data_IF_729310646620
#
_entry.id   IF_729310646620
#
_cell.length_a   1.000
_cell.length_b   1.000
_cell.length_c   1.000
_cell.angle_alpha   90.00
_cell.angle_beta   90.00
_cell.angle_gamma   90.00
#
_symmetry.space_group_name_H-M   'P 1'
#
loop_
_entity.id
_entity.type
_entity.pdbx_description
1 polymer ?
#
# COMPACT_ATOMS: atom_id res chain seq x y z
N UNK A 1 -42.33 14.26 23.48
CA UNK A 1 -43.55 15.57 23.98
C UNK A 1 -42.17 16.53 24.91
N UNK A 2 -41.58 17.48 24.68
CA UNK A 2 -40.64 18.41 24.93
C UNK A 2 -40.60 19.43 25.94
N UNK A 3 -40.17 19.52 27.12
CA UNK A 3 -40.16 20.45 27.85
C UNK A 3 -39.13 21.31 27.10
N UNK A 4 -39.14 22.86 28.24
CA UNK A 4 -38.61 23.94 27.07
C UNK A 4 -37.68 25.03 27.99
N UNK A 5 -36.57 25.25 28.40
CA UNK A 5 -35.80 26.23 28.73
C UNK A 5 -35.92 27.36 28.55
N UNK A 6 -36.53 28.69 29.53
CA UNK A 6 -36.11 29.94 29.20
C UNK A 6 -34.99 30.56 29.25
N UNK A 7 -34.84 31.21 28.31
CA UNK A 7 -33.30 31.73 27.83
C UNK A 7 -33.18 32.97 28.81
N UNK A 8 -34.08 33.70 29.68
CA UNK A 8 -34.18 35.09 30.24
C UNK A 8 -34.01 34.26 32.24
N UNK A 9 -35.03 33.32 32.53
CA UNK A 9 -34.48 33.04 33.97
C UNK A 9 -34.18 31.31 34.20
N UNK A 10 -33.52 30.36 32.75
CA UNK A 10 -33.15 29.51 32.87
C UNK A 10 -34.46 28.20 33.25
N UNK A 11 -35.54 28.69 34.02
CA UNK A 11 -36.57 28.12 34.34
C UNK A 11 -37.38 26.88 33.11
N UNK A 12 -37.33 25.55 33.36
CA UNK A 12 -37.80 24.63 32.92
C UNK A 12 -39.43 24.71 32.52
N UNK A 13 -39.97 24.60 31.54
CA UNK A 13 -41.12 25.35 31.68
C UNK A 13 -42.26 23.64 30.60
N UNK A 14 -43.08 23.05 31.49
CA UNK A 14 -43.41 21.86 31.52
C UNK A 14 -44.38 21.81 29.94
N UNK A 15 -44.30 20.72 29.29
CA UNK A 15 -44.93 20.59 27.94
C UNK A 15 -46.02 21.06 27.04
N UNK A 16 -46.92 21.29 28.69
CA UNK A 16 -48.30 22.22 28.38
C UNK A 16 -48.34 23.44 28.38
N UNK A 17 -47.32 24.13 28.43
CA UNK A 17 -46.90 25.92 28.46
C UNK A 17 -45.87 26.04 27.32
N UNK A 18 -46.95 26.47 26.38
CA UNK A 18 -46.12 27.03 24.83
C UNK A 18 -46.00 28.40 24.78
N UNK A 19 -46.85 29.54 25.14
CA UNK A 19 -46.88 30.43 24.83
C UNK A 19 -45.52 31.49 25.60
N UNK A 20 -45.81 31.30 26.88
CA UNK A 20 -44.65 32.19 28.22
C UNK A 20 -44.24 31.75 29.23
N UNK A 21 -42.87 31.39 29.61
CA UNK A 21 -41.84 31.57 30.84
C UNK A 21 -43.38 31.73 32.26
N UNK A 22 -43.68 30.04 32.90
CA UNK A 22 -44.12 30.50 34.03
C UNK A 22 -43.86 31.17 35.17
N UNK A 23 -42.28 31.65 34.87
CA UNK A 23 -41.47 32.64 36.10
C UNK A 23 -41.95 33.77 35.46
N UNK A 24 -41.06 34.35 34.83
CA UNK A 24 -40.88 35.35 33.92
C UNK A 24 -41.58 36.00 32.73
N UNK A 25 -42.60 35.11 32.66
CA UNK A 25 -43.35 35.81 31.46
C UNK A 25 -42.68 36.07 30.33
N UNK A 26 -41.46 35.44 29.94
CA UNK A 26 -40.71 35.62 28.64
C UNK A 26 -41.13 34.57 27.77
N UNK A 27 -42.04 34.92 26.84
CA UNK A 27 -42.08 34.31 25.38
C UNK A 27 -40.75 32.82 25.11
N UNK A 28 -41.03 32.43 24.78
CA UNK A 28 -40.51 30.91 23.91
C UNK A 28 -39.64 31.63 22.64
N UNK A 29 -38.52 31.46 22.77
CA UNK A 29 -37.78 31.96 21.33
C UNK A 29 -38.50 31.19 20.25
N UNK A 30 -39.13 31.86 18.96
CA UNK A 30 -39.82 31.10 18.18
C UNK A 30 -38.31 30.43 17.40
N UNK A 31 -38.32 29.30 16.65
CA UNK A 31 -37.70 28.87 16.21
C UNK A 31 -37.44 30.28 15.10
N UNK A 32 -36.52 31.20 14.76
CA UNK A 32 -36.81 31.89 13.14
C UNK A 32 -36.45 30.69 12.39
N UNK A 33 -37.48 30.25 11.26
CA UNK A 33 -37.36 29.20 10.32
C UNK A 33 -35.49 30.11 9.66
N UNK A 34 -34.66 29.15 10.02
CA UNK A 34 -33.27 29.78 9.06
C UNK A 34 -33.59 30.25 7.69
N UNK A 35 -32.90 31.48 7.39
CA UNK A 35 -33.24 31.81 5.85
C UNK A 35 -32.32 30.64 5.70
N UNK A 36 -33.04 30.39 4.30
CA UNK A 36 -32.80 29.23 3.18
C UNK A 36 -31.55 29.37 3.03
N UNK A 37 -30.29 28.49 3.45
CA UNK A 37 -28.61 28.45 3.51
C UNK A 37 -28.51 29.20 1.52
N UNK A 38 -27.42 29.96 1.47
CA UNK A 38 -27.25 31.03 0.35
C UNK A 38 -27.36 30.07 -0.63
N UNK A 39 -27.05 30.13 -2.06
CA UNK A 39 -27.31 28.94 -3.09
C UNK A 39 -25.96 28.82 -3.19
N UNK A 40 -24.86 28.89 -2.74
CA UNK A 40 -23.85 28.79 -2.87
C UNK A 40 -23.16 27.28 -1.21
N UNK A 41 -24.38 27.66 -0.59
CA UNK A 41 -24.09 26.74 0.76
C UNK A 41 -23.89 25.12 0.44
N UNK A 42 -22.92 24.02 1.13
CA UNK A 42 -22.62 22.84 0.46
C UNK A 42 -22.49 22.02 1.87
N UNK A 43 -23.01 21.02 1.70
CA UNK A 43 -22.51 20.18 2.58
C UNK A 43 -21.25 19.17 2.54
N UNK A 44 -20.44 18.14 3.30
CA UNK A 44 -19.73 17.96 3.17
C UNK A 44 -20.34 16.30 3.28
N UNK A 45 -19.94 15.51 2.38
CA UNK A 45 -20.12 13.66 2.50
C UNK A 45 -19.66 13.15 3.51
N UNK A 46 -20.11 12.82 4.11
CA UNK A 46 -19.78 11.33 5.71
C UNK A 46 -18.79 10.53 4.97
N UNK A 47 -18.99 10.29 3.50
CA UNK A 47 -18.59 8.68 2.89
C UNK A 47 -16.91 9.13 2.19
N UNK A 48 -16.90 10.27 1.14
CA UNK A 48 -15.80 10.69 0.35
C UNK A 48 -15.27 12.13 0.46
N UNK A 49 -16.17 12.68 1.90
CA UNK A 49 -15.54 14.57 1.88
C UNK A 49 -16.29 15.13 1.34
N UNK A 50 -16.50 15.28 -0.06
CA UNK A 50 -17.41 16.06 -1.35
C UNK A 50 -17.92 16.89 -0.52
N UNK A 51 -18.08 17.81 -1.27
CA UNK A 51 -18.34 19.38 -0.68
C UNK A 51 -20.06 19.35 -2.02
N UNK A 52 -20.82 18.80 -1.61
CA UNK A 52 -22.46 18.87 -2.33
C UNK A 52 -22.71 20.51 -1.87
N UNK A 53 -23.88 20.68 -2.86
CA UNK A 53 -24.75 21.74 -2.81
C UNK A 53 -25.49 21.02 -1.67
N UNK A 54 -26.42 21.78 -1.27
CA UNK A 54 -27.62 21.32 -0.58
C UNK A 54 -28.62 21.54 -0.80
N UNK A 55 -28.98 21.89 -2.47
CA UNK A 55 -29.92 20.95 -3.36
C UNK A 55 -29.68 20.02 -3.85
N UNK A 56 -28.90 18.99 -3.49
CA UNK A 56 -28.58 17.95 -4.00
C UNK A 56 -28.49 17.02 -2.29
N UNK A 57 -29.49 16.58 -2.15
CA UNK A 57 -29.85 15.44 -0.97
C UNK A 57 -28.60 13.80 -1.10
N UNK A 58 -28.17 13.61 -2.22
CA UNK A 58 -27.32 12.64 -2.16
C UNK A 58 -25.63 13.09 -2.79
N UNK A 59 -24.62 13.09 -2.21
CA UNK A 59 -23.57 12.62 -2.75
C UNK A 59 -23.03 12.33 -4.12
N UNK A 60 -23.03 14.12 -5.17
CA UNK A 60 -22.63 13.41 -6.51
C UNK A 60 -21.67 12.73 -6.82
N UNK A 61 -21.09 12.13 -5.97
CA UNK A 61 -19.65 10.98 -6.16
C UNK A 61 -20.22 9.63 -5.85
N UNK A 62 -20.33 9.83 -4.47
CA UNK A 62 -20.28 8.32 -3.90
C UNK A 62 -22.50 8.14 -3.74
N UNK A 63 -22.79 8.68 -3.46
CA UNK A 63 -24.21 8.14 -3.73
C UNK A 63 -24.54 8.14 -2.52
N UNK A 64 -23.57 8.34 -1.52
CA UNK A 64 -24.09 8.86 0.44
C UNK A 64 -24.87 9.88 0.62
N UNK A 65 -25.97 9.33 0.85
CA UNK A 65 -27.23 10.67 1.75
C UNK A 65 -26.61 11.51 1.87
N UNK A 66 -27.23 13.38 2.24
CA UNK A 66 -26.98 14.44 3.24
C UNK A 66 -27.43 13.69 4.68
N UNK A 67 -27.09 13.72 6.07
CA UNK A 67 -27.98 13.29 6.84
C UNK A 67 -28.05 15.16 7.41
N UNK A 68 -29.48 15.10 7.23
CA UNK A 68 -30.42 15.93 7.53
C UNK A 68 -32.03 15.56 7.80
N UNK A 69 -32.25 15.02 8.43
CA UNK A 69 -33.74 14.92 9.37
C UNK A 69 -34.78 15.82 8.51
N UNK A 70 -35.60 15.38 7.66
CA UNK A 70 -37.16 15.77 7.11
C UNK A 70 -37.77 14.92 6.15
N UNK A 71 -38.55 14.53 5.92
CA UNK A 71 -39.26 14.10 5.02
C UNK A 71 -40.08 14.62 3.75
N UNK A 72 -40.01 13.86 2.96
CA UNK A 72 -40.80 13.81 1.30
C UNK A 72 -40.22 15.39 0.74
N UNK A 73 -40.92 15.23 -0.82
CA UNK A 73 -41.15 14.78 -2.16
C UNK A 73 -40.26 14.96 -3.05
N UNK A 74 -40.61 13.73 -4.05
CA UNK A 74 -39.97 13.75 -5.23
C UNK A 74 -40.19 14.85 -6.56
N UNK A 75 -39.04 15.09 -6.88
CA UNK A 75 -39.19 15.25 -8.34
C UNK A 75 -37.58 15.21 -9.11
N UNK A 76 -37.64 14.89 -10.71
CA UNK A 76 -36.33 14.56 -11.16
C UNK A 76 -35.44 15.93 -11.50
N UNK A 77 -34.09 15.54 -11.59
CA UNK A 77 -32.88 15.38 -12.90
C UNK A 77 -31.79 14.54 -12.52
N UNK A 78 -31.63 13.43 -13.44
CA UNK A 78 -30.78 12.47 -13.55
C UNK A 78 -29.55 12.85 -14.39
N UNK A 79 -28.26 12.68 -13.99
CA UNK A 79 -27.07 12.79 -14.39
C UNK A 79 -25.89 12.28 -13.62
N UNK A 80 -25.83 10.58 -14.13
CA UNK A 80 -25.23 9.50 -13.53
C UNK A 80 -24.17 9.32 -14.57
N UNK A 81 -22.94 9.76 -13.88
CA UNK A 81 -21.61 8.70 -14.92
C UNK A 81 -20.59 8.64 -13.96
N UNK A 82 -20.08 7.02 -13.95
CA UNK A 82 -19.44 6.63 -12.80
C UNK A 82 -17.95 7.06 -13.33
N UNK A 83 -17.28 7.79 -12.44
CA UNK A 83 -16.40 7.93 -11.76
C UNK A 83 -15.72 7.00 -11.20
N UNK A 84 -15.12 5.86 -10.96
CA UNK A 84 -14.14 5.25 -10.37
C UNK A 84 -12.91 5.97 -9.83
N UNK A 85 -12.30 6.17 -8.65
CA UNK A 85 -11.20 6.70 -8.49
C UNK A 85 -11.24 8.12 -7.78
N UNK A 86 -11.49 8.22 -6.77
CA UNK A 86 -10.95 10.10 -5.85
C UNK A 86 -10.89 9.59 -3.87
N UNK A 87 -9.56 10.12 -4.23
CA UNK A 87 -9.12 10.08 -2.71
C UNK A 87 -9.39 11.96 -2.20
N UNK A 88 -9.07 11.44 -0.91
CA UNK A 88 -9.71 12.75 0.38
C UNK A 88 -8.46 13.40 0.55
N UNK A 89 -8.66 14.66 1.07
CA UNK A 89 -7.84 15.59 0.96
C UNK A 89 -7.37 15.94 2.53
N UNK A 90 -6.08 15.86 3.07
CA UNK A 90 -6.04 16.31 4.78
C UNK A 90 -5.96 18.14 4.77
N UNK A 91 -6.89 18.49 6.30
CA UNK A 91 -6.93 19.46 6.48
C UNK A 91 -5.47 20.19 6.72
N UNK A 92 -5.30 21.55 6.09
CA UNK A 92 -4.33 22.93 6.51
C UNK A 92 -4.60 23.17 7.79
N UNK A 93 -3.69 23.27 8.64
CA UNK A 93 -3.71 24.15 9.68
C UNK A 93 -3.05 25.53 9.22
N UNK A 94 -4.51 26.30 9.62
CA UNK A 94 -3.83 27.98 9.74
C UNK A 94 -2.80 28.81 10.36
N UNK A 95 -2.19 29.28 9.41
CA UNK A 95 -0.92 30.23 10.30
C UNK A 95 -1.79 31.36 10.10
N UNK A 96 -1.85 32.09 11.16
CA UNK A 96 -2.37 33.37 11.17
C UNK A 96 -1.35 34.45 10.67
N UNK A 97 -1.72 35.45 10.12
CA UNK A 97 -1.29 36.77 9.40
C UNK A 97 -0.98 37.78 10.33
N UNK A 98 -0.70 38.21 10.92
CA UNK A 98 -0.73 39.84 11.40
C UNK A 98 0.21 40.90 10.73
N UNK A 99 -0.23 41.82 10.19
CA UNK A 99 0.19 43.13 9.59
C UNK A 99 0.70 44.18 10.46
N UNK A 100 2.02 44.68 9.61
CA UNK A 100 2.44 45.91 10.15
C UNK A 100 2.90 46.47 11.44
N UNK A 101 4.43 47.44 11.08
CA UNK A 101 4.84 47.95 10.05
C UNK A 101 6.30 48.86 10.41
N UNK A 102 7.10 48.71 9.49
CA UNK A 102 7.96 50.01 9.84
C UNK A 102 9.52 50.01 9.80
N UNK A 103 9.98 50.71 8.58
CA UNK A 103 11.31 51.24 9.23
C UNK A 103 12.81 50.80 9.36
N UNK A 104 13.61 50.82 8.14
CA UNK A 104 15.02 51.26 8.99
C UNK A 104 16.26 49.99 8.37
N UNK A 105 16.61 50.99 7.48
CA UNK A 105 17.56 50.75 6.80
C UNK A 105 19.50 50.29 6.83
N UNK A 106 20.21 50.06 5.82
CA UNK A 106 21.84 49.45 5.99
C UNK A 106 21.89 48.23 6.82
N UNK A 107 23.12 47.74 5.95
CA UNK A 107 23.98 48.10 5.01
C UNK A 107 24.78 47.86 6.14
N UNK A 108 25.88 46.40 5.92
CA UNK A 108 27.35 46.21 6.11
C UNK A 108 27.91 44.60 5.73
N UNK A 109 28.66 44.50 4.96
CA UNK A 109 29.58 44.03 4.38
C UNK A 109 30.73 42.92 5.05
N UNK A 110 31.15 41.77 5.73
CA UNK A 110 32.68 41.44 5.33
C UNK A 110 32.63 40.07 5.87
N UNK A 111 33.43 39.74 4.71
CA UNK A 111 34.60 38.31 4.85
C UNK A 111 35.82 38.45 5.92
N UNK A 112 36.14 37.45 6.59
CA UNK A 112 37.56 36.96 6.27
C UNK A 112 37.73 35.74 7.46
N UNK A 113 38.05 34.79 7.11
CA UNK A 113 39.80 33.87 7.33
C UNK A 113 40.21 34.38 8.59
N UNK A 114 40.93 32.25 8.97
CA UNK A 114 41.98 31.94 9.22
C UNK A 114 41.74 31.50 10.84
N UNK A 115 42.14 30.31 11.18
CA UNK A 115 43.04 28.97 10.77
C UNK A 115 43.12 28.39 11.53
N UNK A 116 43.94 26.91 11.62
CA UNK A 116 44.62 25.87 12.09
C UNK A 116 44.99 25.96 13.67
N UNK A 117 44.76 24.81 14.08
CA UNK A 117 45.85 24.13 14.37
C UNK A 117 45.92 23.70 15.91
N UNK A 118 46.32 22.30 16.20
CA UNK A 118 47.30 21.60 16.91
C UNK A 118 46.80 20.42 18.06
N UNK A 119 47.31 19.42 17.82
CA UNK A 119 47.81 18.46 18.47
C UNK A 119 48.17 18.40 19.70
N UNK A 120 48.25 17.82 20.98
CA UNK A 120 48.99 16.71 21.23
C UNK A 120 48.61 16.41 22.64
N UNK A 121 48.39 14.85 22.78
CA UNK A 121 49.15 14.05 24.13
C UNK A 121 48.45 13.51 25.56
N UNK A 122 48.57 12.94 26.18
CA UNK A 122 48.65 12.52 27.34
C UNK A 122 48.02 11.56 28.46
N UNK A 123 47.97 10.18 28.36
CA UNK A 123 48.53 9.03 29.06
C UNK A 123 47.38 8.53 30.11
N UNK A 124 46.90 8.00 30.91
CA UNK A 124 47.72 6.28 31.27
C UNK A 124 46.78 5.50 32.22
N UNK A 125 46.88 4.13 32.67
CA UNK A 125 46.71 2.99 33.61
C UNK A 125 45.38 2.53 33.44
N UNK A 126 45.46 1.04 32.96
CA UNK A 126 46.60 -0.04 33.36
C UNK A 126 46.06 -0.94 33.71
N UNK A 127 46.61 -2.69 33.79
CA UNK A 127 45.61 -3.60 34.46
C UNK A 127 45.08 -4.22 33.65
N UNK A 128 45.74 -5.28 33.12
CA UNK A 128 46.26 -6.67 33.46
C UNK A 128 45.40 -7.65 34.56
N UNK A 129 44.62 -9.60 34.17
CA UNK A 129 45.50 -10.28 33.98
C UNK A 129 44.17 -11.53 33.63
N UNK A 130 44.20 -12.65 33.45
CA UNK A 130 45.22 -13.64 32.90
C UNK A 130 44.25 -14.89 32.67
N UNK A 131 44.92 -15.88 32.30
CA UNK A 131 44.94 -17.38 31.65
C UNK A 131 43.94 -17.86 32.74
N UNK A 132 42.96 -18.97 32.20
CA UNK A 132 43.44 -20.54 32.16
C UNK A 132 42.59 -21.37 31.37
N UNK A 133 42.49 -22.13 30.42
CA UNK A 133 42.00 -23.58 30.09
C UNK A 133 41.60 -24.22 30.95
N UNK A 134 40.99 -25.35 30.86
CA UNK A 134 40.45 -26.69 31.19
C UNK A 134 39.68 -27.62 30.36
N UNK A 135 40.14 -28.65 29.62
CA UNK A 135 39.25 -29.58 29.04
C UNK A 135 38.55 -30.52 30.36
N UNK A 136 37.89 -31.47 29.54
CA UNK A 136 37.39 -32.73 29.88
C UNK A 136 36.18 -33.41 29.25
N UNK A 137 37.23 -34.85 29.27
CA UNK A 137 37.02 -36.31 28.29
C UNK A 137 36.32 -37.50 28.84
N UNK A 138 35.44 -37.94 28.34
CA UNK A 138 35.47 -39.27 28.40
C UNK A 138 34.12 -39.89 28.50
N UNK A 139 33.51 -41.05 28.31
CA UNK A 139 33.97 -42.43 28.00
C UNK A 139 32.75 -43.03 27.98
N UNK A 140 32.76 -44.13 27.03
CA UNK A 140 31.88 -45.57 26.71
C UNK A 140 30.85 -46.49 27.79
N UNK A 141 30.45 -46.96 27.69
CA UNK A 141 29.99 -48.21 27.49
C UNK A 141 28.51 -48.91 26.65
N UNK A 142 28.97 -49.83 26.12
CA UNK A 142 28.06 -50.87 25.86
C UNK A 142 26.98 -51.79 26.82
N UNK A 143 26.44 -52.57 26.03
CA UNK A 143 25.98 -54.03 26.54
C UNK A 143 23.98 -53.84 26.76
N UNK A 144 23.06 -54.43 25.67
CA UNK A 144 22.69 -55.51 25.03
C UNK A 144 21.98 -56.72 26.24
N UNK A 145 21.03 -57.42 25.49
CA UNK A 145 20.24 -58.31 25.64
C UNK A 145 18.68 -57.92 25.24
N UNK A 146 17.76 -59.03 25.26
CA UNK A 146 17.69 -59.74 23.63
C UNK A 146 16.57 -60.59 23.60
N UNK A 147 16.35 -61.18 22.30
CA UNK A 147 14.97 -62.07 21.89
C UNK A 147 13.95 -61.30 21.45
N UNK A 148 12.83 -62.28 20.61
CA UNK A 148 13.58 -63.46 19.45
C UNK A 148 12.71 -63.58 18.55
N UNK A 149 12.52 -64.07 17.62
CA UNK A 149 11.85 -65.11 16.22
C UNK A 149 10.35 -64.56 16.25
N UNK A 150 10.58 -65.22 14.91
CA UNK A 150 10.89 -66.38 13.61
C UNK A 150 9.86 -66.05 12.53
N UNK A 151 10.82 -66.42 11.55
CA UNK A 151 10.05 -66.82 10.52
C UNK A 151 9.69 -66.03 9.01
N UNK A 152 10.63 -67.08 7.73
CA UNK A 152 10.04 -67.42 6.11
C UNK A 152 10.54 -66.61 5.17
N UNK A 153 11.28 -67.71 4.72
CA UNK A 153 12.21 -67.31 3.83
C UNK A 153 11.61 -67.29 2.53
N UNK A 154 11.99 -67.28 1.18
CA UNK A 154 11.99 -67.66 -0.12
C UNK A 154 13.16 -67.06 -1.32
N UNK A 155 14.38 -68.00 -1.21
CA UNK A 155 15.01 -68.09 -2.96
C UNK A 155 15.32 -67.10 -3.52
N UNK A 156 16.41 -67.12 -4.25
CA UNK A 156 17.23 -66.98 -5.13
C UNK A 156 17.12 -66.41 -6.15
N UNK A 157 18.14 -65.61 -6.73
CA UNK A 157 18.99 -65.65 -7.70
C UNK A 157 19.92 -64.82 -7.72
N UNK A 158 21.45 -65.44 -7.77
CA UNK A 158 22.62 -64.37 -8.45
C UNK A 158 22.91 -64.30 -9.68
N UNK A 159 23.47 -62.94 -10.09
CA UNK A 159 24.74 -63.47 -11.43
C UNK A 159 25.53 -62.40 -10.84
N UNK A 160 26.76 -62.89 -10.33
CA UNK A 160 27.84 -62.13 -9.96
C UNK A 160 28.77 -61.96 -11.73
N UNK A 161 29.48 -60.93 -12.06
CA UNK A 161 30.94 -61.12 -13.14
C UNK A 161 31.51 -59.92 -12.49
N UNK A 162 32.62 -60.09 -11.62
CA UNK A 162 33.23 -58.64 -11.66
C UNK A 162 34.05 -58.22 -12.83
N UNK A 163 34.25 -56.78 -12.33
CA UNK A 163 35.37 -55.82 -13.08
C UNK A 163 35.81 -54.94 -12.44
N UNK A 164 37.48 -54.72 -12.38
CA UNK A 164 38.48 -54.53 -11.82
C UNK A 164 38.46 -53.20 -10.98
N UNK A 165 38.86 -52.57 -9.78
CA UNK A 165 38.70 -50.96 -9.66
C UNK A 165 39.75 -50.31 -9.28
N UNK A 166 40.02 -49.48 -10.15
CA UNK A 166 41.48 -48.66 -10.34
C UNK A 166 41.17 -47.01 -9.24
N UNK A 167 41.74 -47.38 -9.01
CA UNK A 167 41.62 -45.60 -7.67
C UNK A 167 41.76 -44.77 -8.56
N UNK A 168 40.54 -43.70 -8.70
CA UNK A 168 40.61 -42.96 -8.93
C UNK A 168 40.71 -41.62 -8.11
N UNK A 169 40.79 -40.49 -8.58
CA UNK A 169 41.31 -39.34 -7.69
C UNK A 169 40.26 -38.90 -6.87
N UNK A 170 40.36 -38.12 -5.55
CA UNK A 170 38.90 -37.42 -5.13
C UNK A 170 38.44 -36.24 -6.19
N UNK A 171 37.24 -36.59 -6.73
CA UNK A 171 36.36 -36.01 -7.43
C UNK A 171 36.84 -34.65 -6.52
N UNK A 172 36.53 -33.32 -6.89
CA UNK A 172 36.53 -32.12 -6.38
C UNK A 172 35.18 -31.99 -6.29
N UNK A 173 34.19 -31.88 -5.38
CA UNK A 173 32.89 -32.12 -5.50
C UNK A 173 32.41 -30.39 -5.63
N UNK A 174 32.47 -30.30 -6.82
CA UNK A 174 31.91 -29.25 -7.00
C UNK A 174 31.03 -28.27 -6.08
N UNK A 175 31.31 -27.86 -5.35
CA UNK A 175 29.97 -26.94 -4.45
C UNK A 175 29.03 -26.39 -5.50
N UNK A 176 27.89 -26.68 -6.09
CA UNK A 176 27.55 -25.77 -6.64
C UNK A 176 26.65 -25.19 -5.86
N UNK A 177 27.20 -23.97 -5.36
CA UNK A 177 26.42 -22.77 -4.88
C UNK A 177 25.02 -22.65 -5.22
N UNK A 178 24.40 -23.48 -4.23
CA UNK A 178 22.58 -22.82 -4.87
C UNK A 178 22.20 -21.52 -4.97
N UNK A 179 22.00 -21.17 -6.20
CA UNK A 179 21.66 -20.00 -6.30
C UNK A 179 20.42 -19.64 -5.72
N UNK A 180 20.71 -18.79 -4.26
CA UNK A 180 19.83 -18.21 -3.73
C UNK A 180 18.65 -17.21 -4.41
N UNK A 181 17.03 -17.35 -4.36
CA UNK A 181 16.21 -16.51 -4.99
C UNK A 181 15.77 -16.27 -3.81
N UNK A 182 14.71 -14.41 -4.15
CA UNK A 182 13.97 -14.06 -3.26
C UNK A 182 12.59 -13.93 -4.45
N UNK A 183 11.47 -13.45 -3.48
CA UNK A 183 10.35 -13.48 -4.33
C UNK A 183 9.82 -12.00 -3.74
N UNK A 184 9.25 -11.29 -4.75
CA UNK A 184 9.01 -9.56 -4.27
C UNK A 184 7.27 -9.62 -4.77
N UNK A 185 6.71 -9.26 -4.43
CA UNK A 185 4.90 -8.96 -4.51
C UNK A 185 4.52 -8.01 -4.64
N UNK A 186 4.18 -7.03 -6.11
CA UNK A 186 3.24 -5.65 -5.53
C UNK A 186 2.48 -5.75 -6.01
N UNK A 187 1.32 -4.99 -5.40
CA UNK A 187 -0.42 -5.58 -5.25
C UNK A 187 -1.14 -4.06 -4.75
N UNK A 188 -1.66 -3.62 -6.14
CA UNK A 188 -2.52 -2.57 -5.50
C UNK A 188 -4.08 -3.47 -5.34
N UNK A 189 -4.31 -3.31 -3.75
CA UNK A 189 -5.23 -4.26 -3.16
C UNK A 189 -6.72 -3.44 -3.45
N UNK A 190 -6.89 -2.32 -3.85
CA UNK A 190 -8.48 -1.68 -4.35
C UNK A 190 -9.14 -1.64 -3.19
N UNK A 191 -9.32 0.10 -2.35
CA UNK A 191 -9.48 0.67 -1.49
C UNK A 191 -10.93 0.73 -1.30
N UNK A 192 -12.03 -0.37 -2.24
CA UNK A 192 -13.12 -0.14 -2.64
C UNK A 192 -13.69 -1.31 -1.24
N UNK A 193 -14.08 -0.70 -0.46
CA UNK A 193 -14.44 -1.42 0.72
C UNK A 193 -16.03 -2.21 0.60
N UNK A 194 -17.03 -1.84 -0.30
CA UNK A 194 -18.28 -1.83 -0.50
C UNK A 194 -18.75 -2.93 -0.72
N UNK A 195 -17.60 -3.83 -2.08
CA UNK A 195 -17.01 -4.18 -2.74
C UNK A 195 -16.53 -6.01 -1.70
N UNK A 196 -17.18 -6.55 -1.19
CA UNK A 196 -16.70 -7.59 -0.88
C UNK A 196 -15.34 -8.00 -0.42
N UNK A 197 -15.02 -7.11 0.28
CA UNK A 197 -13.88 -6.89 1.00
C UNK A 197 -13.52 -8.00 1.80
N UNK A 198 -13.91 -8.33 2.59
CA UNK A 198 -13.51 -9.72 3.61
C UNK A 198 -12.77 -10.55 3.03
N UNK A 199 -13.95 -11.33 1.81
CA UNK A 199 -13.44 -12.08 0.41
C UNK A 199 -12.02 -11.90 -0.12
N UNK A 200 -12.58 -10.65 -0.34
CA UNK A 200 -11.03 -9.99 -1.35
C UNK A 200 -9.90 -10.07 -1.10
N UNK A 201 -9.98 -9.64 0.71
CA UNK A 201 -8.51 -9.85 1.37
C UNK A 201 -8.08 -11.34 1.72
N UNK A 202 -9.12 -11.62 2.20
CA UNK A 202 -9.18 -13.57 1.88
C UNK A 202 -8.13 -13.93 0.84
N UNK A 203 -9.12 -13.95 -0.34
CA UNK A 203 -8.32 -14.50 -0.89
C UNK A 203 -7.04 -13.68 -1.77
N UNK A 204 -6.20 -12.75 -1.55
CA UNK A 204 -5.21 -12.01 -1.10
C UNK A 204 -4.55 -12.57 -0.40
N UNK A 205 -5.07 -13.00 0.66
CA UNK A 205 -4.28 -13.83 1.86
C UNK A 205 -4.07 -15.60 1.07
N UNK A 206 -4.65 -15.67 0.52
CA UNK A 206 -4.36 -16.94 -0.05
C UNK A 206 -3.52 -16.86 -1.20
N UNK A 207 -3.43 -16.36 -2.25
CA UNK A 207 -2.61 -15.88 -2.49
C UNK A 207 -0.86 -15.47 -1.90
N UNK A 208 -0.57 -15.00 -1.00
CA UNK A 208 0.01 -14.80 -0.21
C UNK A 208 0.85 -16.46 0.15
N UNK A 209 -0.09 -17.23 1.05
CA UNK A 209 0.17 -18.16 1.27
C UNK A 209 0.85 -19.09 0.21
N UNK A 210 0.22 -19.44 -0.96
CA UNK A 210 0.71 -20.13 -2.07
C UNK A 210 1.73 -19.69 -2.49
N UNK A 211 1.95 -18.63 -2.63
CA UNK A 211 3.56 -17.49 -2.84
C UNK A 211 4.66 -17.55 -2.39
N UNK A 212 4.49 -17.13 -1.17
CA UNK A 212 5.22 -17.23 0.06
C UNK A 212 5.94 -16.12 -0.14
N UNK A 213 5.71 -14.76 -0.73
CA UNK A 213 6.73 -13.64 -0.78
C UNK A 213 7.81 -13.43 -0.09
N UNK A 214 8.80 -12.93 -0.44
CA UNK A 214 9.52 -12.39 1.09
C UNK A 214 9.73 -10.93 1.37
N UNK A 215 9.35 -10.06 -0.08
CA UNK A 215 9.10 -8.48 0.45
C UNK A 215 7.61 -8.59 -0.45
N UNK A 216 6.74 -7.65 -0.09
CA UNK A 216 5.48 -6.93 -0.57
C UNK A 216 5.48 -5.89 -0.01
N UNK A 217 4.85 -5.35 -1.53
CA UNK A 217 4.29 -3.87 -1.56
C UNK A 217 2.65 -3.72 -2.04
N UNK A 218 2.06 -3.52 -1.00
CA UNK A 218 0.86 -2.86 -1.31
C UNK A 218 0.14 -1.46 -1.23
N UNK A 219 -0.60 -1.45 -2.16
CA UNK A 219 -1.13 -0.04 -2.72
C UNK A 219 -2.84 0.00 -2.30
N UNK A 220 -3.25 1.17 -2.09
CA UNK A 220 -4.64 0.90 -1.58
C UNK A 220 -4.94 0.59 -0.23
N UNK A 221 -4.26 0.42 0.28
CA UNK A 221 -4.20 -0.31 2.33
C UNK A 221 -4.91 0.93 3.10
N UNK A 222 -6.53 0.25 3.19
CA UNK A 222 -6.80 1.43 3.92
C UNK A 222 -7.05 1.17 5.01
N UNK A 223 -7.57 1.71 6.63
CA UNK A 223 -7.34 0.61 8.14
C UNK A 223 -8.11 -0.22 8.14
N UNK A 224 -9.49 -0.81 7.62
CA UNK A 224 -10.14 -1.57 7.43
C UNK A 224 -9.29 -2.61 7.11
N UNK A 225 -8.79 -2.65 5.75
CA UNK A 225 -8.16 -3.88 5.10
C UNK A 225 -6.55 -3.74 6.07
N UNK A 226 -5.83 -3.24 6.47
CA UNK A 226 -4.92 -3.45 7.34
C UNK A 226 -5.33 -4.36 8.80
N UNK A 227 -6.64 -4.03 8.99
CA UNK A 227 -6.98 -4.65 10.66
C UNK A 227 -7.45 -6.42 9.55
N UNK A 228 -7.44 -6.55 8.57
CA UNK A 228 -7.93 -7.96 8.06
C UNK A 228 -6.92 -8.69 8.09
N UNK A 229 -5.89 -7.44 7.13
CA UNK A 229 -4.59 -8.30 7.27
C UNK A 229 -3.77 -8.38 8.43
N UNK A 230 -3.70 -7.88 9.44
CA UNK A 230 -3.20 -8.51 10.95
C UNK A 230 -3.76 -9.59 11.43
N UNK A 231 -5.13 -9.65 11.23
CA UNK A 231 -5.70 -11.38 11.71
C UNK A 231 -5.45 -12.25 10.88
N UNK A 232 -4.88 -12.14 9.18
CA UNK A 232 -4.22 -13.45 9.27
C UNK A 232 -3.59 -14.00 9.46
N UNK A 233 -2.98 -15.73 8.98
CA UNK A 233 -2.65 -16.31 9.58
C UNK A 233 -0.69 -16.24 9.39
N UNK A 234 -0.48 -15.54 7.89
CA UNK A 234 0.50 -15.58 7.61
C UNK A 234 1.42 -14.19 8.22
N UNK A 235 0.51 -13.64 8.58
CA UNK A 235 0.71 -11.92 9.21
C UNK A 235 1.85 -12.35 10.47
N UNK A 236 2.05 -13.21 11.33
CA UNK A 236 3.17 -13.07 11.87
C UNK A 236 4.43 -13.71 11.83
N UNK A 237 4.85 -13.86 10.17
CA UNK A 237 6.11 -14.35 9.63
C UNK A 237 6.45 -13.01 8.78
N UNK A 238 6.17 -11.76 9.22
CA UNK A 238 6.28 -10.60 8.67
C UNK A 238 6.72 -9.46 9.17
N UNK A 239 8.21 -8.50 9.26
CA UNK A 239 7.87 -7.41 9.87
C UNK A 239 7.01 -6.43 8.71
N UNK A 240 6.15 -5.31 9.59
CA UNK A 240 5.69 -4.36 8.72
C UNK A 240 5.61 -3.44 8.99
N UNK A 241 6.05 -2.31 7.90
CA UNK A 241 6.44 -1.05 7.63
C UNK A 241 5.55 0.05 8.31
N UNK A 242 4.20 -0.40 9.00
CA UNK A 242 3.37 0.56 9.69
C UNK A 242 3.38 0.32 11.01
N UNK A 243 3.72 1.69 11.70
CA UNK A 243 4.25 1.27 13.22
C UNK A 243 2.93 0.77 13.88
N UNK A 244 3.19 0.52 15.56
CA UNK A 244 2.56 -0.13 16.18
C UNK A 244 1.46 0.90 17.01
N UNK A 245 2.06 2.30 16.65
CA UNK A 245 1.25 3.20 17.41
C UNK A 245 -0.22 4.14 17.16
N UNK A 246 -0.87 2.97 16.40
CA UNK A 246 -2.49 3.17 15.82
C UNK A 246 -2.59 4.86 15.19
N UNK A 247 -1.86 5.46 14.63
CA UNK A 247 -1.72 6.88 14.14
C UNK A 247 -1.94 6.67 12.74
N UNK A 248 -2.64 5.67 12.53
CA UNK A 248 -2.69 5.78 10.35
C UNK A 248 -4.01 6.85 10.49
N UNK A 249 -4.01 7.97 9.98
CA UNK A 249 -4.44 9.04 9.89
C UNK A 249 -5.09 9.32 8.72
N UNK A 250 -3.76 8.28 7.69
CA UNK A 250 -4.73 8.95 5.95
C UNK A 250 -5.80 7.53 5.92
N UNK A 251 -6.73 7.78 4.74
CA UNK A 251 -7.79 6.98 4.52
C UNK A 251 -7.32 5.56 3.20
N UNK A 252 -6.15 6.03 2.87
CA UNK A 252 -5.39 4.76 2.73
C UNK A 252 -4.12 5.27 2.76
N UNK A 253 -2.95 4.12 2.03
CA UNK A 253 -1.56 3.90 2.36
C UNK A 253 -1.23 2.44 1.77
N UNK A 254 0.51 3.10 1.27
CA UNK A 254 1.00 1.82 0.78
C UNK A 254 1.91 1.30 1.99
N UNK A 255 1.74 -0.29 2.25
CA UNK A 255 2.02 -0.74 3.18
C UNK A 255 3.28 -2.08 3.02
N UNK A 256 4.64 -2.08 3.17
CA UNK A 256 5.48 -2.84 2.87
C UNK A 256 5.46 -4.05 4.11
N UNK A 257 6.13 -5.49 3.83
CA UNK A 257 6.27 -6.28 4.62
C UNK A 257 7.25 -7.28 4.32
N UNK A 258 7.96 -7.84 5.48
CA UNK A 258 9.15 -8.50 4.56
C UNK A 258 9.48 -9.47 5.88
N UNK A 259 9.68 -10.64 5.27
CA UNK A 259 10.51 -11.87 5.76
C UNK A 259 11.85 -11.41 5.94
N UNK A 260 12.45 -10.75 5.37
CA UNK A 260 13.81 -10.81 5.06
C UNK A 260 14.70 -9.48 6.28
N UNK A 261 15.70 -9.38 6.45
CA UNK A 261 15.65 -8.51 8.12
C UNK A 261 15.87 -7.33 7.09
N UNK A 262 15.25 -6.57 8.05
CA UNK A 262 14.87 -4.67 7.89
C UNK A 262 16.19 -4.16 8.50
N UNK A 263 16.72 -3.62 8.02
CA UNK A 263 17.31 -2.55 8.74
C UNK A 263 16.47 -0.84 9.25
N UNK A 264 15.51 -0.90 8.24
CA UNK A 264 14.66 0.74 7.77
C UNK A 264 13.81 0.41 7.13
N UNK A 265 12.62 0.78 8.04
CA UNK A 265 11.39 1.39 6.72
C UNK A 265 11.48 2.73 7.11
N UNK A 266 11.41 3.72 5.65
CA UNK A 266 11.57 5.28 5.63
C UNK A 266 9.82 5.58 4.20
N UNK A 267 9.56 6.33 4.56
CA UNK A 267 8.97 7.08 4.01
C UNK A 267 9.26 8.93 2.99
N UNK A 268 8.62 8.97 1.82
CA UNK A 268 9.01 9.92 1.21
C UNK A 268 7.94 10.80 0.40
N UNK A 269 7.35 11.88 1.40
CA UNK A 269 5.69 12.34 0.64
C UNK A 269 6.39 13.03 -0.97
N UNK A 270 5.46 13.02 -1.78
CA UNK A 270 5.89 13.84 -3.10
C UNK A 270 5.48 15.20 -2.63
N UNK A 271 5.72 15.77 -2.85
CA UNK A 271 5.28 17.67 -2.89
C UNK A 271 4.26 17.64 -3.43
N UNK A 272 4.44 17.21 -4.57
CA UNK A 272 2.97 17.64 -5.36
C UNK A 272 2.16 16.66 -5.51
N UNK A 273 2.30 16.15 -4.77
CA UNK A 273 1.28 15.15 -4.91
C UNK A 273 -0.55 16.13 -4.32
N UNK A 274 -1.64 15.90 -5.20
CA UNK A 274 -2.92 16.50 -4.65
C UNK A 274 -3.48 15.32 -3.91
N UNK A 275 -3.00 13.93 -4.15
CA UNK A 275 -3.48 12.77 -3.43
C UNK A 275 -2.88 11.95 -2.40
N UNK A 276 -2.08 12.60 -1.60
CA UNK A 276 -1.29 11.90 -0.24
C UNK A 276 -0.15 11.27 -1.07
N UNK A 277 0.31 10.94 -1.84
CA UNK A 277 1.38 10.13 -2.86
C UNK A 277 2.89 10.33 -2.00
N UNK A 278 3.25 9.19 -1.67
CA UNK A 278 4.43 9.25 -1.06
C UNK A 278 5.72 8.10 -1.85
N UNK A 279 6.63 8.09 -1.43
CA UNK A 279 7.68 7.10 -1.25
C UNK A 279 7.92 6.53 -0.39
N UNK A 280 7.89 4.62 -0.07
CA UNK A 280 7.75 4.05 0.84
C UNK A 280 9.01 3.38 0.41
N UNK A 281 9.97 3.51 1.36
CA UNK A 281 11.34 2.58 1.13
C UNK A 281 11.42 1.59 2.36
N UNK A 282 11.86 -0.01 2.02
CA UNK A 282 12.43 -0.91 2.62
C UNK A 282 14.20 -1.35 2.63
N UNK A 283 14.96 -0.95 3.36
CA UNK A 283 16.19 -1.25 3.25
C UNK A 283 16.14 -2.94 3.67
N UNK A 284 16.16 -3.95 3.27
CA UNK A 284 16.63 -5.40 3.39
C UNK A 284 18.05 -6.25 3.33
N UNK A 285 18.60 -6.55 4.73
CA UNK A 285 19.70 -7.70 3.75
C UNK A 285 19.43 -9.40 3.46
N UNK A 286 19.60 -9.38 2.21
CA UNK A 286 19.41 -10.38 1.14
C UNK A 286 20.71 -11.29 1.79
N UNK A 287 21.81 -10.78 1.70
CA UNK A 287 23.02 -11.46 2.08
C UNK A 287 24.09 -11.02 3.24
N UNK A 288 24.97 -11.45 3.74
CA UNK A 288 26.15 -10.69 4.43
C UNK A 288 26.73 -9.66 3.61
N UNK A 289 26.53 -8.72 4.23
CA UNK A 289 27.14 -7.67 3.28
C UNK A 289 26.48 -6.81 2.37
N UNK A 290 25.37 -7.60 1.95
CA UNK A 290 24.33 -6.69 1.13
C UNK A 290 23.22 -6.29 1.08
N UNK A 291 23.01 -5.31 0.91
CA UNK A 291 21.76 -4.65 1.24
C UNK A 291 21.19 -4.55 -0.15
N UNK A 292 19.68 -4.58 -0.18
CA UNK A 292 18.94 -4.36 -1.22
C UNK A 292 17.67 -3.49 -0.86
N UNK A 293 17.70 -2.48 -1.46
CA UNK A 293 16.60 -1.46 -1.08
C UNK A 293 15.18 -1.94 -2.10
N UNK A 294 13.88 -1.58 -1.34
CA UNK A 294 12.83 -2.13 -1.60
C UNK A 294 12.03 -1.08 -1.50
N UNK A 295 11.75 0.01 -2.87
CA UNK A 295 10.71 1.04 -2.34
C UNK A 295 9.11 0.49 -3.44
N UNK A 296 8.18 0.92 -2.91
CA UNK A 296 6.75 0.82 -3.68
C UNK A 296 6.37 2.21 -3.53
N UNK A 297 5.58 2.56 -4.54
CA UNK A 297 4.55 4.06 -4.82
C UNK A 297 3.45 3.79 -4.57
N UNK A 298 2.26 4.45 -4.73
CA UNK A 298 1.28 4.56 -5.56
C UNK A 298 0.91 5.95 -6.62
N UNK A 299 1.64 5.91 -8.22
CA UNK A 299 1.99 7.23 -8.42
C UNK A 299 0.76 8.07 -9.02
N UNK A 300 0.72 9.27 -8.90
CA UNK A 300 -0.70 10.44 -9.05
C UNK A 300 -1.67 9.55 -10.39
N UNK A 301 -2.56 8.89 -9.70
CA UNK A 301 -3.50 8.50 -10.77
C UNK A 301 -4.76 9.60 -11.53
N UNK A 302 -5.20 9.20 -12.92
CA UNK A 302 -5.46 9.58 -13.40
C UNK A 302 -7.08 9.70 -12.65
N UNK A 303 -7.76 11.01 -12.44
CA UNK A 303 -9.00 11.26 -11.99
C UNK A 303 -9.89 12.48 -13.03
N UNK A 304 -10.99 11.26 -13.73
CA UNK A 304 -11.51 12.43 -14.60
C UNK A 304 -12.70 12.73 -13.57
N UNK A 305 -13.19 13.90 -13.19
CA UNK A 305 -13.98 14.62 -12.26
C UNK A 305 -14.61 15.77 -12.87
N UNK A 306 -15.78 16.11 -12.71
CA UNK A 306 -15.94 17.43 -12.41
C UNK A 306 -15.44 18.40 -12.37
N UNK A 307 -15.26 19.87 -12.66
CA UNK A 307 -15.87 20.16 -13.90
C UNK A 307 -15.41 19.97 -15.04
N UNK A 308 -14.34 19.68 -15.20
CA UNK A 308 -13.15 19.15 -16.68
C UNK A 308 -13.73 17.71 -17.15
N UNK A 309 -13.82 16.56 -16.54
CA UNK A 309 -13.77 15.41 -16.52
C UNK A 309 -12.27 14.56 -17.58
N UNK A 310 -11.25 15.53 -16.78
CA UNK A 310 -10.24 15.24 -18.10
C UNK A 310 -8.50 14.96 -17.33
N UNK A 311 -8.93 15.17 -15.78
CA UNK A 311 -7.34 15.46 -15.29
C UNK A 311 -6.63 13.79 -15.15
N UNK A 312 -6.16 14.00 -15.84
CA UNK A 312 -4.84 12.72 -15.88
C UNK A 312 -3.92 12.94 -14.78
N UNK A 313 -3.52 14.00 -14.77
CA UNK A 313 -2.15 13.99 -13.37
C UNK A 313 -1.32 13.78 -13.84
N UNK A 314 -0.86 13.50 -15.63
CA UNK A 314 0.63 12.85 -15.88
C UNK A 314 1.34 13.95 -15.55
N UNK A 315 1.48 15.37 -15.39
CA UNK A 315 2.53 16.20 -15.38
C UNK A 315 3.57 15.74 -13.83
N UNK A 316 2.20 15.69 -12.50
CA UNK A 316 2.70 15.53 -11.24
C UNK A 316 3.19 13.94 -11.71
N UNK A 317 2.90 12.91 -11.96
CA UNK A 317 2.84 11.54 -11.93
C UNK A 317 4.32 11.29 -12.50
N UNK A 318 4.48 11.90 -13.62
CA UNK A 318 6.05 12.17 -14.00
C UNK A 318 7.19 12.78 -13.39
N UNK A 319 6.88 14.24 -12.44
CA UNK A 319 7.39 14.69 -11.55
C UNK A 319 7.41 13.46 -10.61
N UNK A 320 6.86 13.26 -10.36
CA UNK A 320 7.05 12.07 -8.71
C UNK A 320 7.73 10.98 -9.49
N UNK A 321 7.95 10.20 -10.59
CA UNK A 321 8.38 8.70 -11.09
C UNK A 321 10.16 9.60 -11.51
N UNK A 322 10.38 10.48 -11.65
CA UNK A 322 11.67 11.30 -12.26
C UNK A 322 12.00 11.78 -10.62
N UNK A 323 11.75 12.02 -9.89
CA UNK A 323 12.13 12.13 -7.91
C UNK A 323 12.31 10.57 -7.58
N UNK A 324 11.51 9.64 -7.55
CA UNK A 324 11.78 8.69 -7.57
C UNK A 324 12.94 7.79 -7.95
N UNK A 325 13.58 7.54 -9.44
CA UNK A 325 14.50 7.10 -9.74
C UNK A 325 15.33 7.85 -9.56
N UNK A 326 15.68 8.97 -9.64
CA UNK A 326 16.66 9.46 -9.22
C UNK A 326 17.19 9.52 -7.95
N UNK A 327 16.17 9.90 -6.99
CA UNK A 327 16.94 9.41 -5.68
C UNK A 327 17.13 8.08 -4.92
N UNK A 328 16.29 7.50 -5.53
CA UNK A 328 16.40 5.63 -5.27
C UNK A 328 18.08 5.28 -6.18
N UNK A 329 18.47 5.69 -7.20
CA UNK A 329 19.76 6.01 -8.29
C UNK A 329 21.03 5.68 -7.27
N UNK A 330 21.40 6.24 -6.16
CA UNK A 330 22.64 6.71 -5.01
C UNK A 330 22.76 4.51 -4.59
N UNK A 331 21.48 4.11 -5.02
CA UNK A 331 21.71 2.59 -4.21
C UNK A 331 22.48 1.51 -5.11
N UNK A 332 23.01 0.43 -4.83
CA UNK A 332 23.31 -0.37 -6.11
C UNK A 332 22.65 -1.89 -6.21
N UNK A 333 21.71 -2.14 -5.45
CA UNK A 333 20.87 -2.88 -5.40
C UNK A 333 19.39 -2.41 -4.96
N UNK A 334 18.38 -2.01 -6.20
CA UNK A 334 17.15 -1.06 -5.54
C UNK A 334 15.96 -1.83 -6.50
N UNK A 335 14.79 -2.09 -6.32
CA UNK A 335 13.78 -2.82 -6.69
C UNK A 335 12.66 -1.59 -6.56
N UNK A 336 12.16 -0.90 -7.43
CA UNK A 336 11.22 0.07 -7.37
C UNK A 336 9.90 -0.50 -7.84
N UNK A 337 8.89 -0.66 -7.24
CA UNK A 337 7.47 -1.37 -7.93
C UNK A 337 6.35 -0.55 -7.22
N UNK A 338 4.82 -1.40 -7.61
CA UNK A 338 3.83 -0.63 -7.39
C UNK A 338 3.09 -0.01 -8.71
N UNK A 339 1.85 0.64 -8.18
CA UNK A 339 1.32 1.16 -8.73
C UNK A 339 1.70 2.48 -9.51
N UNK A 340 2.56 2.31 -10.92
CA UNK A 340 3.10 3.71 -11.42
C UNK A 340 1.94 4.39 -11.77
N UNK A 341 0.28 3.94 -11.86
CA UNK A 341 -0.50 4.88 -13.31
C UNK A 341 -0.11 4.84 -14.04
N UNK A 342 1.17 4.65 -14.62
CA UNK A 342 2.20 5.20 -15.80
C UNK A 342 1.28 4.83 -17.03
N UNK A 343 0.96 5.67 -17.95
CA UNK A 343 0.12 5.35 -19.29
C UNK A 343 1.72 5.93 -20.53
N UNK A 344 2.15 4.99 -21.09
CA UNK A 344 3.21 5.41 -22.14
C UNK A 344 3.14 6.36 -23.17
N UNK A 345 1.52 6.56 -23.51
CA UNK A 345 1.22 7.48 -24.55
C UNK A 345 0.85 8.75 -24.06
N UNK A 346 0.69 9.19 -22.84
CA UNK A 346 0.40 10.20 -22.42
C UNK A 346 1.92 10.98 -21.07
N UNK A 347 2.11 10.06 -20.65
CA UNK A 347 3.57 10.32 -19.71
C UNK A 347 4.45 10.14 -20.48
N UNK A 348 4.94 9.62 -21.45
CA UNK A 348 5.88 9.07 -22.50
C UNK A 348 6.39 7.89 -22.22
N UNK A 349 7.67 8.14 -22.23
CA UNK A 349 9.25 6.87 -21.48
C UNK A 349 9.27 6.92 -20.42
N UNK A 350 9.26 6.01 -19.38
CA UNK A 350 9.31 5.69 -18.28
C UNK A 350 10.62 6.52 -17.96
N UNK A 351 11.22 7.11 -16.66
CA UNK A 351 12.56 7.71 -16.81
C UNK A 351 13.68 7.01 -16.11
N UNK A 352 13.96 6.13 -16.87
CA UNK A 352 15.37 5.09 -16.73
C UNK A 352 16.22 5.51 -16.96
N UNK A 353 17.05 5.35 -15.85
CA UNK A 353 18.56 6.46 -15.84
C UNK A 353 19.22 5.10 -16.58
N UNK A 354 20.38 5.34 -16.85
CA UNK A 354 21.28 4.02 -16.97
C UNK A 354 21.84 2.81 -15.88
N UNK A 355 21.34 1.57 -16.33
CA UNK A 355 21.44 1.06 -15.58
C UNK A 355 20.14 -0.11 -14.76
N UNK A 356 19.05 1.09 -15.04
CA UNK A 356 17.87 0.73 -14.52
C UNK A 356 17.23 -0.31 -15.65
N UNK A 357 16.08 -1.12 -15.44
CA UNK A 357 15.81 -1.77 -16.38
C UNK A 357 14.08 -2.23 -16.11
N UNK A 358 13.34 -2.44 -17.02
CA UNK A 358 11.76 -2.77 -16.59
C UNK A 358 11.75 -4.24 -16.70
N UNK A 359 11.68 -5.10 -15.91
CA UNK A 359 11.82 -6.65 -14.76
C UNK A 359 10.40 -7.31 -16.28
N UNK A 360 9.17 -6.54 -16.59
CA UNK A 360 8.70 -7.01 -17.56
C UNK A 360 9.07 -7.09 -19.26
N UNK A 361 9.42 -5.94 -19.41
CA UNK A 361 9.96 -5.66 -20.55
C UNK A 361 11.47 -6.62 -21.03
N UNK A 362 12.12 -6.84 -19.99
CA UNK A 362 13.37 -7.57 -20.20
C UNK A 362 12.85 -9.14 -20.04
N UNK A 363 11.72 -9.43 -19.57
CA UNK A 363 11.56 -11.00 -18.98
C UNK A 363 10.35 -11.65 -19.45
N UNK A 364 9.32 -10.55 -20.63
CA UNK A 364 8.62 -10.83 -21.16
C UNK A 364 8.31 -10.38 -22.72
N UNK A 365 9.37 -10.32 -23.16
CA UNK A 365 9.91 -8.76 -24.75
C UNK A 365 8.32 -9.06 -25.37
N UNK A 366 7.69 -8.36 -26.04
CA UNK A 366 6.58 -8.01 -26.72
C UNK A 366 4.89 -8.74 -25.97
N UNK A 367 5.13 -9.02 -24.47
CA UNK A 367 3.71 -8.83 -24.08
C UNK A 367 3.77 -7.70 -23.46
N UNK A 368 2.52 -7.52 -23.68
CA UNK A 368 1.77 -5.78 -22.68
C UNK A 368 1.92 -5.92 -21.77
N UNK A 369 1.81 -7.27 -20.72
CA UNK A 369 1.77 -7.14 -19.30
C UNK A 369 0.32 -6.33 -18.71
N UNK A 370 -0.99 -6.16 -19.29
CA UNK A 370 -2.00 -5.50 -18.52
C UNK A 370 -2.40 -6.03 -16.91
N UNK A 371 -1.88 -5.41 -16.49
CA UNK A 371 -2.08 -5.30 -14.76
C UNK A 371 -3.23 -5.07 -14.43
N UNK A 372 -4.28 -4.21 -15.20
CA UNK A 372 -5.41 -3.57 -15.38
C UNK A 372 -5.87 -3.26 -16.33
N UNK A 373 -6.88 -4.51 -16.45
CA UNK A 373 -7.55 -4.87 -17.65
C UNK A 373 -8.97 -5.70 -17.66
N UNK A 374 -10.25 -4.35 -18.21
CA UNK A 374 -11.49 -4.86 -18.06
C UNK A 374 -12.03 -5.91 -18.58
N UNK A 375 -11.01 -6.38 -19.49
CA UNK A 375 -11.87 -7.05 -20.45
C UNK A 375 -11.20 -8.61 -20.15
N UNK A 376 -9.93 -8.87 -19.62
CA UNK A 376 -9.93 -10.25 -18.87
C UNK A 376 -10.33 -10.42 -17.27
N UNK A 377 -10.45 -9.02 -16.57
CA UNK A 377 -10.20 -8.78 -15.05
C UNK A 377 -12.18 -9.03 -15.44
N UNK A 378 -13.17 -9.99 -14.86
CA UNK A 378 -14.59 -10.20 -14.93
C UNK A 378 -14.94 -9.10 -14.20
N UNK A 379 -15.04 -8.92 -13.27
CA UNK A 379 -15.16 -7.91 -12.08
C UNK A 379 -15.52 -6.61 -12.95
N UNK A 380 -14.70 -6.09 -13.30
CA UNK A 380 -14.70 -4.89 -14.16
C UNK A 380 -15.63 -4.83 -15.67
N UNK A 381 -16.40 -6.03 -15.57
CA UNK A 381 -17.29 -5.82 -17.11
C UNK A 381 -18.59 -5.20 -16.88
N UNK A 382 -18.63 -4.33 -18.11
CA UNK A 382 -19.77 -3.56 -18.43
C UNK A 382 -19.01 -1.98 -18.31
N UNK A 383 -17.35 -1.75 -17.80
CA UNK A 383 -16.61 -0.54 -17.83
C UNK A 383 -15.88 -0.34 -18.78
N UNK A 384 -15.80 0.73 -19.38
CA UNK A 384 -15.37 1.07 -20.82
C UNK A 384 -14.33 0.16 -20.72
N UNK A 385 -13.59 -0.39 -22.37
CA UNK A 385 -12.49 -0.98 -22.30
C UNK A 385 -11.43 -0.64 -22.28
N UNK A 386 -10.48 -0.76 -21.16
CA UNK A 386 -9.43 0.09 -20.31
C UNK A 386 -8.22 -1.21 -20.11
N UNK A 387 -6.73 -1.09 -21.15
CA UNK A 387 -5.73 -2.38 -20.62
C UNK A 387 -4.43 -1.57 -20.42
N UNK A 388 -4.08 -1.44 -19.08
CA UNK A 388 -2.96 -0.61 -18.88
C UNK A 388 -2.25 -1.33 -18.37
N UNK A 389 -0.69 -1.15 -18.31
CA UNK A 389 0.27 -1.40 -17.27
C UNK A 389 0.75 -0.99 -16.31
N UNK A 390 -0.03 -0.44 -15.37
CA UNK A 390 -0.26 0.36 -14.36
C UNK A 390 1.08 -0.37 -13.23
N UNK A 391 0.77 -1.64 -12.75
CA UNK A 391 1.98 -1.87 -11.48
C UNK A 391 3.66 -2.50 -12.38
N UNK A 392 4.31 -1.85 -12.17
CA UNK A 392 5.50 -2.24 -13.00
C UNK A 392 6.71 -2.82 -11.72
N UNK A 393 7.82 -3.33 -12.24
CA UNK A 393 9.07 -3.19 -11.51
C UNK A 393 9.98 -2.76 -12.29
N UNK A 394 10.84 -1.69 -11.41
CA UNK A 394 11.65 -1.05 -12.17
C UNK A 394 12.90 -1.56 -11.06
N UNK A 395 13.52 -2.44 -12.37
CA UNK A 395 15.15 -2.66 -10.88
C UNK A 395 16.28 -2.13 -11.59
N UNK A 396 17.15 -1.69 -10.33
CA UNK A 396 18.34 -1.61 -10.84
C UNK A 396 19.76 -2.38 -10.00
N UNK A 397 19.77 -3.62 -10.33
CA UNK A 397 20.41 -4.05 -9.63
C UNK A 397 22.62 -4.65 -10.31
N UNK A 398 23.22 -5.12 -9.17
CA UNK A 398 25.01 -4.86 -9.28
C UNK A 398 24.94 -7.00 -8.91
N UNK A 399 24.44 -7.28 -8.10
CA UNK A 399 24.96 -8.18 -7.42
C UNK A 399 23.71 -9.33 -7.58
N UNK A 400 22.50 -9.08 -7.94
CA UNK A 400 21.37 -9.82 -8.57
C UNK A 400 20.77 -9.77 -9.68
N UNK A 401 20.22 -10.92 -9.56
CA UNK A 401 19.69 -11.03 -11.38
C UNK A 401 17.86 -11.10 -10.89
N UNK A 402 17.28 -10.78 -12.04
CA UNK A 402 16.12 -10.99 -12.51
C UNK A 402 15.56 -12.26 -13.07
N UNK A 403 15.15 -13.26 -12.42
CA UNK A 403 14.85 -14.33 -12.95
C UNK A 403 13.40 -14.91 -13.59
N UNK A 404 12.54 -14.58 -13.13
CA UNK A 404 11.34 -14.25 -13.46
C UNK A 404 10.12 -13.55 -12.98
N UNK A 405 8.96 -13.01 -13.79
CA UNK A 405 8.35 -12.23 -13.41
C UNK A 405 6.64 -12.77 -14.23
N UNK A 406 5.76 -12.72 -12.96
CA UNK A 406 4.58 -13.68 -13.15
C UNK A 406 3.13 -12.88 -12.45
N UNK A 407 1.78 -12.63 -13.38
CA UNK A 407 1.16 -11.90 -12.59
C UNK A 407 0.15 -13.20 -12.55
N UNK A 408 0.10 -12.65 -11.15
CA UNK A 408 -0.97 -13.28 -9.90
C UNK A 408 -2.53 -12.85 -9.80
N UNK A 409 -3.83 -13.48 -8.98
CA UNK A 409 -5.16 -13.13 -8.59
C UNK A 409 -5.81 -12.96 -9.73
N UNK A 410 -5.39 -13.40 -10.94
CA UNK A 410 -6.09 -13.60 -12.18
C UNK A 410 -7.65 -14.40 -11.89
N UNK A 411 -7.87 -15.01 -10.91
CA UNK A 411 -9.41 -15.82 -10.92
C UNK A 411 -10.24 -15.24 -10.54
N UNK A 412 -11.02 -15.14 -10.78
CA UNK A 412 -12.77 -14.87 -10.14
C UNK A 412 -12.81 -16.04 -8.52
N UNK A 413 -13.26 -15.32 -7.37
CA UNK A 413 -13.05 -15.82 -6.27
C UNK A 413 -14.71 -16.92 -6.58
N UNK A 414 -14.38 -17.93 -5.99
CA UNK A 414 -15.51 -18.99 -6.76
C UNK A 414 -17.00 -18.72 -5.47
N UNK A 415 -17.35 -18.64 -6.48
CA UNK A 415 -19.19 -18.64 -5.77
C UNK A 415 -19.42 -16.84 -5.02
N UNK A 416 -19.01 -16.11 -5.36
CA UNK A 416 -18.71 -14.90 -5.36
C UNK A 416 -19.09 -13.60 -6.84
N UNK A 417 -20.33 -13.09 -6.43
CA UNK A 417 -20.49 -12.20 -7.19
C UNK A 417 -21.32 -10.72 -6.89
N UNK A 418 -20.87 -9.54 -7.71
CA UNK A 418 -21.57 -8.10 -6.76
C UNK A 418 -22.52 -7.77 -7.98
N UNK A 419 -23.52 -7.38 -7.72
CA UNK A 419 -24.51 -6.29 -8.38
C UNK A 419 -23.82 -4.94 -9.18
N UNK A 420 -23.65 -5.02 -10.14
CA UNK A 420 -23.32 -3.61 -10.91
C UNK A 420 -24.43 -2.88 -12.01
N UNK A 421 -24.78 -1.77 -11.46
CA UNK A 421 -25.88 -0.91 -12.11
C UNK A 421 -25.15 -0.57 -13.50
N UNK A 422 -25.78 -0.58 -14.50
CA UNK A 422 -25.31 -0.33 -15.96
C UNK A 422 -26.50 0.80 -16.41
N UNK A 423 -26.45 2.33 -16.91
CA UNK A 423 -27.26 3.06 -17.72
C UNK A 423 -26.88 1.92 -19.15
N UNK A 424 -28.11 1.68 -19.58
CA UNK A 424 -27.99 1.55 -21.12
C UNK A 424 -29.78 2.19 -21.69
N UNK A 425 -29.23 3.51 -22.80
CA UNK A 425 -29.92 3.90 -23.64
C UNK A 425 -31.31 4.28 -22.10
N UNK A 426 -31.33 4.90 -21.16
CA UNK A 426 -31.86 5.98 -20.66
C UNK A 426 -32.54 4.20 -19.25
N UNK A 427 -32.30 3.05 -19.41
CA UNK A 427 -32.65 2.20 -18.57
C UNK A 427 -31.32 1.43 -17.36
N UNK A 428 -32.09 1.34 -16.29
CA UNK A 428 -30.99 0.78 -15.76
C UNK A 428 -31.28 -0.28 -16.06
N UNK A 429 -29.56 -1.35 -15.62
CA UNK A 429 -29.39 -2.60 -16.08
C UNK A 429 -28.85 -3.10 -15.15
N UNK A 430 -29.19 -4.21 -14.47
CA UNK A 430 -28.34 -4.86 -13.37
C UNK A 430 -27.37 -6.00 -13.79
N UNK A 431 -26.11 -6.07 -13.76
CA UNK A 431 -25.42 -7.30 -13.85
C UNK A 431 -24.69 -7.47 -12.68
N UNK A 432 -25.37 -9.00 -12.44
CA UNK A 432 -24.20 -9.87 -11.49
C UNK A 432 -23.33 -10.55 -12.02
N UNK A 433 -21.29 -9.42 -11.62
CA UNK A 433 -20.48 -9.95 -12.39
C UNK A 433 -19.74 -10.81 -10.80
N UNK A 434 -18.88 -11.63 -11.39
CA UNK A 434 -17.43 -12.33 -10.48
C UNK A 434 -17.07 -11.28 -9.68
N UNK A 435 -16.68 -11.45 -8.83
CA UNK A 435 -15.59 -10.72 -7.71
C UNK A 435 -14.52 -11.49 -7.56
N UNK A 436 -13.39 -10.45 -8.13
CA UNK A 436 -11.58 -10.97 -7.87
C UNK A 436 -11.19 -10.48 -6.95
N UNK A 437 -10.24 -10.43 -6.55
CA UNK A 437 -9.28 -10.46 -5.23
C UNK A 437 -9.13 -8.75 -5.04
N UNK A 438 -8.71 -8.28 -6.70
CA UNK A 438 -8.76 -6.46 -6.94
C UNK A 438 -8.91 -6.25 -8.19
N UNK A 439 -8.98 -5.08 -8.60
CA UNK A 439 -9.20 -4.64 -9.87
C UNK A 439 -7.80 -5.08 -10.80
N UNK A 440 -6.94 -4.71 -10.00
CA UNK A 440 -5.52 -4.83 -10.28
C UNK A 440 -5.29 -6.46 -10.40
N UNK A 441 -4.37 -6.90 -10.87
CA UNK A 441 -3.57 -8.44 -10.80
C UNK A 441 -1.99 -7.90 -10.12
N UNK A 442 -1.86 -8.88 -9.21
CA UNK A 442 -0.51 -8.44 -8.42
C UNK A 442 0.87 -9.38 -9.60
N UNK A 443 1.94 -8.44 -8.92
CA UNK A 443 2.63 -8.84 -9.72
C UNK A 443 3.70 -9.33 -8.77
N UNK A 444 4.71 -10.58 -9.32
CA UNK A 444 5.24 -11.35 -8.15
C UNK A 444 7.01 -11.59 -9.51
N UNK A 445 7.53 -11.08 -8.57
CA UNK A 445 8.87 -10.87 -9.28
C UNK A 445 9.96 -12.26 -8.37
N UNK A 446 10.70 -12.29 -9.16
CA UNK A 446 11.36 -13.63 -8.53
C UNK A 446 13.15 -12.96 -9.55
N UNK A 447 14.11 -12.53 -8.49
CA UNK A 447 15.52 -12.29 -8.26
C UNK A 447 16.61 -13.75 -7.41
N UNK A 448 17.14 -13.64 -8.03
CA UNK A 448 18.70 -14.16 -7.29
C UNK A 448 19.73 -14.07 -7.38
N UNK A 449 20.82 -14.60 -6.41
CA UNK A 449 22.20 -14.42 -6.43
C UNK A 449 22.63 -14.43 -8.30
N UNK A 450 23.41 -14.09 -8.58
CA UNK A 450 24.13 -13.70 -9.60
C UNK A 450 25.02 -15.07 -9.98
#
# INVERSE_FOLDING_TARGET
MSSWTCSKCTFINPSAQKSRCEICLTAPLQPLASPPPPPDSMWSCTACTLLNPYSSAICQICGTRATSTIEIDDDDLDFSVGSVFMPLKACSSAKEETTRAGAGDAGYSAELIVGNGGRVDGGKLGFSAGLRVCSNKRKVREENDDGGDDSGGSSIRDSTMAIQAKPHAPCETDVSSESKTWKLLSYNVWFREDLEMHKRMRAIGDLIELHAPDVMCFQEVTPNLYDIFQKSGWWKGYRCSIPDDNSITAPYFCMQLSKLPVKSYSTKPFPNSVMGRELCLAEVDVLPGTTMVVATSHLESPCPAPPTWNQMFSKERVVQANEAVRSLGKHENVIFCGDMNWDDKLDGAFPLAGGWVDAWTELKPGEDGWTYDTKSNKMLSGNRSLHKRLDRFICKLKDLKIRNIEMIGRDAIAGVSYIKEKKVKGQVKELSLPVLPSDHYGLLLTISTT
#
